data_IF_834944748617
#
_entry.id   IF_834944748617
#
_cell.length_a   1.000
_cell.length_b   1.000
_cell.length_c   1.000
_cell.angle_alpha   90.00
_cell.angle_beta   90.00
_cell.angle_gamma   90.00
#
_symmetry.space_group_name_H-M   'P 1'
#
loop_
_entity.id
_entity.type
_entity.pdbx_description
1 polymer ?
#
# COMPACT_ATOMS: atom_id res chain seq x y z
N UNK A 1 -7.70 7.21 10.10
CA UNK A 1 -9.21 6.71 9.41
C UNK A 1 -8.07 5.62 9.48
N UNK A 2 -8.97 4.68 9.80
CA UNK A 2 -8.53 3.02 9.67
C UNK A 2 -9.60 3.04 8.05
N UNK A 3 -8.59 2.24 6.53
CA UNK A 3 -9.20 1.76 5.70
C UNK A 3 -9.98 0.96 5.93
N UNK A 4 -11.33 1.28 5.44
CA UNK A 4 -11.89 -0.57 5.63
C UNK A 4 -12.22 -1.35 4.50
N UNK A 5 -10.87 -1.81 4.72
CA UNK A 5 -10.65 -2.51 2.95
C UNK A 5 -11.65 -3.84 3.09
N UNK A 6 -12.60 -3.58 2.45
CA UNK A 6 -13.80 -4.46 2.15
C UNK A 6 -13.65 -4.83 1.14
N UNK A 7 -13.14 -4.12 -0.15
CA UNK A 7 -12.61 -4.28 -1.51
C UNK A 7 -11.07 -4.77 -1.72
N UNK A 8 -10.48 -5.89 -1.74
CA UNK A 8 -9.17 -6.14 -2.04
C UNK A 8 -8.63 -6.88 -0.71
N UNK A 9 -8.96 -8.33 -0.18
CA UNK A 9 -8.48 -8.37 0.69
C UNK A 9 -6.56 -9.06 0.60
N UNK A 10 -6.02 -8.31 -0.44
CA UNK A 10 -4.67 -8.72 -0.94
C UNK A 10 -3.60 -7.54 -0.46
N UNK A 11 -2.63 -7.70 -0.57
CA UNK A 11 -1.59 -6.48 -0.74
C UNK A 11 -2.14 -5.62 -1.81
N UNK A 12 -2.25 -5.82 -2.78
CA UNK A 12 -2.66 -5.15 -4.40
C UNK A 12 -3.74 -4.35 -4.07
N UNK A 13 -4.58 -4.53 -3.25
CA UNK A 13 -6.37 -3.70 -3.34
C UNK A 13 -5.68 -2.84 -2.15
N UNK A 14 -4.96 -3.44 -1.04
CA UNK A 14 -4.55 -2.00 0.18
C UNK A 14 -3.20 -1.04 -0.79
N UNK A 15 -2.61 -1.54 -1.49
CA UNK A 15 -2.31 -0.46 -2.49
C UNK A 15 -2.47 0.66 -3.61
N UNK A 16 -3.99 -0.27 -4.11
CA UNK A 16 -5.05 0.44 -5.36
C UNK A 16 -5.95 1.22 -3.98
N UNK A 17 -6.00 1.17 -3.60
CA UNK A 17 -6.42 2.31 -1.92
C UNK A 17 -6.01 3.22 -2.04
N UNK A 18 -4.99 3.13 -1.66
CA UNK A 18 -4.19 4.12 -1.34
C UNK A 18 -3.95 4.63 -2.41
N UNK A 19 -3.16 4.54 -3.92
CA UNK A 19 -2.82 4.97 -4.66
C UNK A 19 -4.10 6.14 -5.32
N UNK A 20 -4.75 5.57 -4.90
CA UNK A 20 -6.50 6.26 -5.41
C UNK A 20 -6.78 7.78 -4.83
N UNK A 21 -6.13 7.73 -3.43
CA UNK A 21 -6.14 8.97 -2.51
C UNK A 21 -5.14 10.00 -2.95
N UNK A 22 -3.71 9.18 -3.40
CA UNK A 22 -2.63 10.22 -3.70
C UNK A 22 -3.08 10.96 -5.11
N UNK A 23 -3.95 9.98 -6.04
CA UNK A 23 -4.55 10.46 -7.33
C UNK A 23 -5.28 11.78 -7.50
N UNK A 24 -6.00 11.81 -6.00
CA UNK A 24 -6.80 12.55 -5.59
C UNK A 24 -6.36 13.68 -4.95
N UNK A 25 -4.83 13.98 -4.88
CA UNK A 25 -4.45 14.76 -4.08
C UNK A 25 -4.61 14.85 -2.54
N UNK A 26 -5.34 13.85 -1.66
CA UNK A 26 -6.06 13.64 -0.79
C UNK A 26 -4.53 12.98 0.47
N UNK A 27 -3.65 12.42 -0.37
CA UNK A 27 -2.73 11.67 0.49
C UNK A 27 -1.63 11.79 -0.58
N UNK A 28 -0.21 11.87 0.36
CA UNK A 28 1.33 11.98 0.13
C UNK A 28 2.07 10.53 0.13
N UNK A 29 2.88 10.01 -0.56
CA UNK A 29 3.34 8.89 -0.61
C UNK A 29 4.72 9.43 0.30
N UNK A 30 5.05 9.35 1.82
CA UNK A 30 6.13 9.81 2.38
C UNK A 30 7.27 9.16 2.52
N UNK A 31 7.38 7.67 2.13
CA UNK A 31 8.74 6.92 1.92
C UNK A 31 8.57 5.70 1.27
N UNK A 32 9.18 5.62 0.21
CA UNK A 32 9.21 3.52 -0.21
C UNK A 32 10.84 3.17 -0.30
N UNK A 33 10.73 1.99 0.56
CA UNK A 33 12.20 1.83 0.85
C UNK A 33 11.89 0.19 0.42
N UNK A 34 13.85 -0.32 0.20
CA UNK A 34 13.95 -1.55 -0.50
C UNK A 34 12.74 -1.95 -1.30
N UNK A 35 12.52 -1.10 -2.12
CA UNK A 35 11.84 -1.57 -3.57
C UNK A 35 12.29 -1.04 -5.16
N UNK A 36 11.54 -1.28 -5.90
CA UNK A 36 11.84 -0.66 -7.11
C UNK A 36 11.39 0.55 -7.41
N UNK A 37 11.96 1.19 -8.39
CA UNK A 37 11.45 2.44 -8.47
C UNK A 37 9.62 2.13 -8.88
N UNK A 38 8.77 2.87 -8.32
CA UNK A 38 7.42 2.71 -8.17
C UNK A 38 6.74 3.49 -8.85
N UNK A 39 7.70 4.99 -9.60
CA UNK A 39 6.76 5.81 -10.15
C UNK A 39 7.76 5.57 -11.51
N UNK A 40 5.98 6.02 -12.31
CA UNK A 40 6.32 6.05 -14.35
C UNK A 40 7.17 6.99 -14.54
N UNK A 41 7.46 7.35 -15.45
CA UNK A 41 7.70 8.33 -16.28
C UNK A 41 6.91 9.59 -16.10
N UNK A 42 6.05 9.71 -15.97
CA UNK A 42 4.76 10.94 -15.65
C UNK A 42 5.05 11.03 -13.84
N UNK A 43 5.65 10.66 -13.10
CA UNK A 43 5.34 10.05 -11.71
C UNK A 43 4.13 10.11 -10.97
N UNK A 44 3.27 9.01 -12.07
CA UNK A 44 2.27 8.24 -11.44
C UNK A 44 2.90 6.97 -10.39
N UNK A 45 2.44 6.96 -8.97
CA UNK A 45 2.50 5.62 -8.56
C UNK A 45 1.93 4.30 -9.51
N UNK A 46 3.01 3.27 -9.30
CA UNK A 46 3.00 1.98 -10.38
C UNK A 46 2.79 0.73 -9.32
N UNK A 47 0.98 0.57 -9.45
CA UNK A 47 0.83 -0.56 -8.54
C UNK A 47 1.72 -1.98 -8.81
N UNK A 48 1.82 -2.06 -10.33
CA UNK A 48 2.52 -3.44 -10.73
C UNK A 48 4.17 -3.21 -10.35
N UNK A 49 4.89 -2.15 -10.63
CA UNK A 49 6.10 -1.70 -10.36
C UNK A 49 6.37 -2.30 -8.22
N UNK A 50 5.49 -1.78 -7.51
CA UNK A 50 4.96 -1.85 -6.54
C UNK A 50 4.94 -3.51 -6.04
N UNK A 51 3.95 -3.86 -6.41
CA UNK A 51 3.92 -5.95 -6.51
C UNK A 51 4.56 -6.39 -6.98
N UNK A 52 5.81 -5.95 -8.12
CA UNK A 52 6.89 -6.84 -8.19
C UNK A 52 7.96 -6.69 -7.34
N UNK A 53 8.26 -5.49 -6.67
CA UNK A 53 8.77 -5.53 -5.28
C UNK A 53 8.27 -6.73 -4.27
N UNK A 54 7.22 -6.97 -3.98
CA UNK A 54 6.89 -7.40 -2.85
C UNK A 54 6.51 -9.13 -3.29
N UNK A 55 6.32 -9.44 -4.56
CA UNK A 55 6.54 -11.03 -5.30
C UNK A 55 7.43 -11.96 -4.62
N UNK A 56 8.57 -11.49 -4.08
CA UNK A 56 9.68 -12.48 -3.96
C UNK A 56 9.68 -12.87 -2.57
N UNK A 57 8.93 -11.61 -1.86
CA UNK A 57 8.72 -11.82 -0.09
C UNK A 57 7.38 -12.60 0.12
N UNK A 58 6.55 -12.60 -1.00
CA UNK A 58 4.92 -13.68 -0.62
C UNK A 58 5.56 -14.88 -1.38
N UNK A 59 6.32 -15.26 -2.54
CA UNK A 59 6.87 -16.18 -2.37
C UNK A 59 7.55 -16.95 -1.65
N UNK A 60 8.02 -16.67 -1.18
CA UNK A 60 9.24 -17.18 0.00
C UNK A 60 8.40 -17.63 1.03
N UNK A 61 7.22 -16.80 1.48
CA UNK A 61 6.20 -17.13 2.68
C UNK A 61 4.97 -17.53 2.00
N UNK A 62 5.02 -18.50 0.88
CA UNK A 62 3.51 -19.38 0.33
C UNK A 62 2.80 -20.53 1.35
N UNK A 63 3.97 -21.04 2.42
CA UNK A 63 3.43 -21.80 3.57
C UNK A 63 2.32 -21.00 4.84
N UNK A 64 2.51 -19.74 4.97
CA UNK A 64 2.24 -19.56 6.19
C UNK A 64 0.68 -19.11 5.88
N UNK A 65 -0.04 -19.93 6.69
CA UNK A 65 -1.36 -20.37 6.75
C UNK A 65 -2.47 -19.37 7.27
N UNK A 66 -1.47 -18.35 7.93
CA UNK A 66 -2.42 -17.21 8.91
C UNK A 66 -1.74 -15.69 8.59
N UNK A 67 -2.07 -15.23 7.14
CA UNK A 67 -1.56 -13.83 6.72
C UNK A 67 -1.72 -12.85 7.12
N UNK A 68 -0.94 -12.26 8.30
CA UNK A 68 -0.83 -11.75 9.42
C UNK A 68 -0.60 -10.02 8.69
N UNK A 69 -1.72 -9.51 7.71
CA UNK A 69 -1.37 -8.10 6.94
C UNK A 69 -1.27 -6.93 7.86
N UNK A 70 0.32 -6.31 8.24
CA UNK A 70 0.22 -5.70 9.75
C UNK A 70 0.55 -4.42 8.48
N UNK A 71 -0.37 -3.22 8.28
CA UNK A 71 -0.26 -2.14 7.81
C UNK A 71 -0.32 -0.81 8.80
N UNK A 72 0.22 -0.33 9.26
CA UNK A 72 -0.07 0.79 10.51
C UNK A 72 -0.15 2.08 9.36
N UNK A 73 -1.58 3.04 9.75
CA UNK A 73 -2.12 3.68 9.20
C UNK A 73 -2.87 4.74 9.78
N UNK A 74 -1.53 5.72 9.53
CA UNK A 74 -1.75 6.79 10.47
C UNK A 74 -3.11 7.71 10.28
N UNK A 75 -3.48 7.99 11.07
CA UNK A 75 -4.49 8.78 11.47
C UNK A 75 -4.87 9.89 10.66
N UNK A 76 -6.15 10.23 10.06
CA UNK A 76 -5.89 11.84 9.86
C UNK A 76 -5.38 12.75 9.97
N UNK A 77 -4.79 13.71 9.95
CA UNK A 77 -4.39 14.78 10.52
C UNK A 77 -5.55 15.54 11.33
N UNK A 78 -7.14 15.39 10.51
CA UNK A 78 -8.07 15.74 11.44
C UNK A 78 -8.99 14.99 12.70
N UNK A 79 -8.25 14.02 12.57
CA UNK A 79 -8.95 12.61 13.47
C UNK A 79 -8.24 13.20 14.95
N UNK A 80 -9.24 13.36 15.46
CA UNK A 80 -8.26 13.70 17.11
C UNK A 80 -8.54 12.22 18.12
N UNK A 81 -7.77 12.01 18.29
CA UNK A 81 -7.35 10.60 18.35
C UNK A 81 -7.41 10.70 20.42
N UNK A 82 -7.89 10.54 21.14
CA UNK A 82 -8.47 10.77 22.39
C UNK A 82 -7.39 10.28 23.25
#
# INVERSE_FOLDING_TARGET
MVANIRSGSSPGGALYYNKEKVDKDEAEVLLWQKMLEPYDKCGRLDIDACMESFMPYLEANRRTTNTVFHASLNPSPEDRLT
#
